data_IF_319074570968
#
_entry.id   IF_319074570968
#
_cell.length_a   1.000
_cell.length_b   1.000
_cell.length_c   1.000
_cell.angle_alpha   90.00
_cell.angle_beta   90.00
_cell.angle_gamma   90.00
#
_symmetry.space_group_name_H-M   'P 1'
#
loop_
_entity.id
_entity.type
_entity.pdbx_description
1 polymer ?
#
# COMPACT_ATOMS: atom_id res chain seq x y z
N UNK A 1 -11.26 -23.29 7.90
CA UNK A 1 -10.33 -22.92 6.79
C UNK A 1 -9.91 -22.04 7.94
N UNK A 2 -8.58 -21.03 6.94
CA UNK A 2 -8.52 -19.73 8.21
C UNK A 2 -9.17 -19.12 7.23
N UNK A 3 -9.50 -17.94 8.43
CA UNK A 3 -9.76 -16.24 7.88
C UNK A 3 -8.42 -15.68 6.60
N UNK A 4 -9.45 -15.09 5.77
CA UNK A 4 -8.81 -14.33 4.62
C UNK A 4 -8.39 -12.83 5.02
N UNK A 5 -6.99 -12.28 4.46
CA UNK A 5 -6.88 -10.81 4.51
C UNK A 5 -6.63 -10.28 3.28
N UNK A 6 -7.29 -8.90 2.72
CA UNK A 6 -6.61 -8.72 1.48
C UNK A 6 -5.45 -7.55 1.94
N UNK A 7 -4.83 -7.92 1.38
CA UNK A 7 -3.11 -6.94 1.40
C UNK A 7 -3.05 -5.89 0.07
N UNK A 8 -2.85 -4.58 0.48
CA UNK A 8 -2.54 -3.64 -0.24
C UNK A 8 -1.06 -4.06 -0.24
N UNK A 9 -0.61 -4.52 -1.86
CA UNK A 9 0.68 -4.75 -2.08
C UNK A 9 1.33 -4.11 -3.15
N UNK A 10 2.38 -3.57 -2.68
CA UNK A 10 3.42 -2.91 -3.72
C UNK A 10 4.63 -3.65 -4.06
N UNK A 11 4.99 -4.77 -3.23
CA UNK A 11 6.15 -5.20 -3.46
C UNK A 11 7.58 -4.77 -2.67
N UNK A 12 6.88 -3.55 -1.88
CA UNK A 12 8.61 -2.88 -1.29
C UNK A 12 8.22 -3.68 -0.16
N UNK A 13 9.63 -3.63 0.69
CA UNK A 13 9.99 -3.95 1.75
C UNK A 13 8.35 -3.79 3.33
N UNK A 14 8.53 -2.99 3.36
CA UNK A 14 7.55 -2.61 4.20
C UNK A 14 6.18 -3.75 4.19
N UNK A 15 5.13 -3.65 2.76
CA UNK A 15 4.49 -4.71 2.38
C UNK A 15 4.93 -5.94 2.31
N UNK A 16 6.07 -6.45 2.53
CA UNK A 16 6.22 -8.00 2.28
C UNK A 16 6.50 -8.47 3.60
N UNK A 17 6.98 -7.46 4.49
CA UNK A 17 7.69 -7.51 5.72
C UNK A 17 6.08 -8.03 6.34
N UNK A 18 4.84 -7.43 5.94
CA UNK A 18 3.59 -7.21 6.49
C UNK A 18 2.77 -9.08 6.42
N UNK A 19 2.87 -9.61 5.36
CA UNK A 19 2.59 -10.73 4.98
C UNK A 19 3.17 -12.04 5.93
N UNK A 20 4.31 -12.17 6.63
CA UNK A 20 4.30 -13.29 7.80
C UNK A 20 3.79 -12.38 9.18
N UNK A 21 3.93 -11.42 9.38
CA UNK A 21 3.15 -10.82 10.22
C UNK A 21 1.85 -10.47 10.61
N UNK A 22 0.88 -11.01 9.73
CA UNK A 22 -0.46 -10.85 9.73
C UNK A 22 -0.96 -12.53 9.37
N UNK A 23 0.12 -13.42 9.07
CA UNK A 23 0.25 -14.91 9.45
C UNK A 23 0.48 -15.14 10.95
N UNK A 24 1.44 -14.60 11.69
CA UNK A 24 1.78 -14.69 12.52
C UNK A 24 0.60 -14.09 14.03
N UNK A 25 0.11 -12.54 13.72
CA UNK A 25 -0.74 -12.07 14.34
C UNK A 25 -1.82 -12.38 14.25
N UNK A 26 -2.35 -13.20 13.53
CA UNK A 26 -3.68 -13.32 13.22
C UNK A 26 -4.20 -14.55 12.99
N UNK A 27 -3.18 -15.35 12.44
CA UNK A 27 -3.76 -16.83 11.68
C UNK A 27 -4.06 -16.74 10.40
N UNK A 28 -4.65 -15.53 9.33
CA UNK A 28 -4.81 -15.45 8.39
C UNK A 28 -3.70 -15.97 7.45
N UNK A 29 -5.52 -16.34 6.10
CA UNK A 29 -4.36 -16.74 4.85
C UNK A 29 -4.95 -15.33 4.24
N UNK A 30 -3.23 -14.87 3.70
CA UNK A 30 -2.86 -13.51 3.20
C UNK A 30 -3.29 -13.24 1.90
N UNK A 31 -3.72 -13.20 0.68
CA UNK A 31 -4.31 -12.54 -0.20
C UNK A 31 -3.10 -10.77 -0.89
N UNK A 32 -2.17 -10.88 -1.62
CA UNK A 32 -1.96 -9.59 -1.82
C UNK A 32 -2.24 -9.53 -2.77
N UNK A 33 -2.98 -8.21 -2.88
CA UNK A 33 -3.19 -7.21 -4.42
C UNK A 33 -2.28 -5.72 -4.61
N UNK A 34 -2.06 -6.25 -5.78
CA UNK A 34 -1.43 -5.03 -6.31
C UNK A 34 -2.27 -4.53 -7.56
N UNK A 35 -2.33 -2.67 -7.05
CA UNK A 35 -3.51 -2.03 -8.07
C UNK A 35 -1.96 -1.45 -9.22
N UNK A 36 -2.51 -1.91 -10.78
CA UNK A 36 -1.58 -0.85 -11.64
C UNK A 36 -2.36 0.30 -11.69
N UNK A 37 -1.18 1.27 -11.37
CA UNK A 37 -2.16 2.72 -12.04
C UNK A 37 -0.90 3.51 -12.58
N UNK A 38 -0.40 2.32 -13.65
CA UNK A 38 0.69 3.03 -14.45
C UNK A 38 2.31 2.88 -13.77
N UNK A 39 2.99 2.28 -12.67
CA UNK A 39 4.24 1.99 -12.07
C UNK A 39 4.82 1.25 -13.11
N UNK A 40 4.37 0.65 -14.27
CA UNK A 40 5.91 -0.21 -14.99
C UNK A 40 6.61 -0.88 -14.83
N UNK A 41 7.37 -1.14 -15.00
CA UNK A 41 8.81 -2.11 -14.42
C UNK A 41 8.63 -2.09 -13.07
N UNK A 42 7.74 -1.38 -12.10
CA UNK A 42 7.57 -1.55 -10.92
C UNK A 42 7.00 -2.84 -10.73
N UNK A 43 6.10 -3.56 -11.42
CA UNK A 43 5.45 -4.92 -11.12
C UNK A 43 6.13 -5.98 -11.86
N UNK A 44 7.55 -5.80 -12.07
CA UNK A 44 7.60 -6.88 -12.84
C UNK A 44 8.80 -8.35 -11.46
N UNK A 45 8.27 -9.30 -11.36
CA UNK A 45 8.74 -10.07 -10.13
C UNK A 45 7.89 -10.32 -9.02
N UNK A 46 6.52 -9.28 -8.40
CA UNK A 46 5.78 -8.86 -7.84
C UNK A 46 5.10 -10.66 -7.89
N UNK A 47 4.50 -11.48 -8.13
CA UNK A 47 4.03 -13.05 -8.03
C UNK A 47 5.07 -13.75 -7.46
N UNK A 48 6.81 -13.95 -7.96
CA UNK A 48 7.88 -14.65 -7.20
C UNK A 48 8.30 -14.28 -5.72
N UNK A 49 7.55 -13.18 -5.97
CA UNK A 49 8.25 -12.28 -4.18
C UNK A 49 7.08 -12.51 -3.17
N UNK A 50 5.72 -12.18 -3.76
CA UNK A 50 4.67 -12.27 -3.14
C UNK A 50 4.50 -14.13 -2.47
N UNK A 51 4.81 -15.01 -3.39
CA UNK A 51 4.98 -16.18 -3.34
C UNK A 51 5.88 -16.45 -1.98
N UNK A 52 7.29 -16.12 -2.10
CA UNK A 52 8.46 -16.31 -1.72
C UNK A 52 8.19 -15.81 0.32
N UNK A 53 7.58 -14.83 -0.03
CA UNK A 53 7.08 -14.15 1.46
C UNK A 53 5.83 -14.82 2.09
N UNK A 54 5.31 -16.02 1.53
CA UNK A 54 4.29 -16.46 1.78
C UNK A 54 2.76 -16.50 1.36
N UNK A 55 2.61 -15.05 0.99
CA UNK A 55 0.88 -14.97 0.40
C UNK A 55 0.45 -16.21 -0.23
N UNK A 56 -0.64 -16.57 0.02
CA UNK A 56 -1.46 -17.54 -1.10
C UNK A 56 -1.78 -17.14 -2.30
N UNK A 57 -2.02 -15.89 -2.37
CA UNK A 57 -2.69 -15.42 -4.07
C UNK A 57 -2.23 -14.32 -4.27
N UNK A 58 -1.75 -13.61 -5.51
CA UNK A 58 -1.54 -12.22 -5.65
C UNK A 58 -2.52 -11.99 -6.57
N UNK A 59 -2.88 -10.91 -6.64
CA UNK A 59 -3.72 -10.35 -7.66
C UNK A 59 -2.97 -9.00 -8.43
N UNK A 60 -2.82 -8.99 -9.56
CA UNK A 60 -2.44 -7.31 -9.97
C UNK A 60 -3.54 -6.85 -10.98
N UNK A 61 -4.36 -6.18 -10.63
CA UNK A 61 -5.69 -5.31 -11.13
C UNK A 61 -5.00 -4.32 -12.07
N UNK A 62 -5.50 -3.91 -13.17
CA UNK A 62 -5.19 -2.78 -13.73
C UNK A 62 -6.30 -1.86 -14.01
N UNK A 63 -5.63 -0.51 -13.25
CA UNK A 63 -6.87 0.49 -13.83
C UNK A 63 -6.38 1.21 -14.37
N UNK A 64 -5.83 1.46 -15.02
CA UNK A 64 -4.94 2.84 -15.88
C UNK A 64 -6.26 3.29 -16.41
N UNK A 65 -6.82 2.84 -17.48
CA UNK A 65 -8.15 3.43 -18.28
C UNK A 65 -8.76 4.18 -17.14
N UNK A 66 -9.38 3.12 -16.29
CA UNK A 66 -10.49 4.43 -15.11
C UNK A 66 -9.68 4.80 -14.25
N UNK A 67 -8.28 5.18 -13.60
CA UNK A 67 -7.86 5.81 -13.36
C UNK A 67 -7.55 7.08 -14.23
N UNK A 68 -7.25 6.59 -14.97
CA UNK A 68 -7.29 7.93 -16.48
C UNK A 68 -8.73 8.79 -16.60
N UNK A 69 -9.70 7.98 -16.76
CA UNK A 69 -10.70 8.56 -17.09
C UNK A 69 -11.65 9.62 -15.84
N UNK A 70 -11.64 8.31 -14.84
CA UNK A 70 -12.37 9.12 -13.57
C UNK A 70 -11.31 9.84 -12.30
N UNK A 71 -10.27 9.73 -12.75
CA UNK A 71 -9.85 10.37 -11.64
C UNK A 71 -9.00 11.80 -11.87
N UNK A 72 -7.93 11.26 -12.97
CA UNK A 72 -6.75 12.45 -13.50
C UNK A 72 -7.67 13.31 -14.36
N UNK A 73 -8.58 13.26 -15.48
CA UNK A 73 -9.32 13.82 -16.47
C UNK A 73 -10.31 14.99 -15.39
N UNK A 74 -10.74 14.80 -14.71
CA UNK A 74 -12.03 15.32 -13.74
C UNK A 74 -10.61 16.14 -12.83
N UNK A 75 -9.94 15.76 -12.53
CA UNK A 75 -8.98 16.86 -11.69
C UNK A 75 -8.35 17.85 -12.82
N UNK A 76 -7.73 17.44 -13.73
CA UNK A 76 -7.20 18.35 -14.36
C UNK A 76 -8.02 19.49 -15.02
N UNK A 77 -9.24 19.17 -15.14
CA UNK A 77 -10.52 19.95 -15.81
C UNK A 77 -10.73 20.45 -14.61
N UNK A 78 -11.09 20.47 -13.44
CA UNK A 78 -11.12 20.94 -12.13
C UNK A 78 -9.87 22.00 -11.39
N UNK A 79 -8.76 21.97 -12.39
CA UNK A 79 -7.39 22.68 -12.40
C UNK A 79 -6.72 22.53 -11.16
N UNK A 80 -7.04 20.88 -10.50
CA UNK A 80 -6.69 20.73 -8.89
C UNK A 80 -5.64 20.65 -8.70
N UNK A 81 -4.97 21.51 -7.92
CA UNK A 81 -3.39 21.61 -7.26
C UNK A 81 -3.62 21.96 -5.97
N UNK A 82 -2.80 21.08 -5.14
CA UNK A 82 -2.51 21.63 -3.76
C UNK A 82 -1.59 22.43 -3.36
N UNK A 83 -1.64 23.59 -2.88
CA UNK A 83 -0.70 24.59 -2.17
C UNK A 83 0.18 24.98 -3.68
N UNK A 84 -0.38 24.79 -5.20
CA UNK A 84 0.16 25.36 -6.22
C UNK A 84 1.19 24.38 -6.88
N UNK A 85 1.89 23.41 -6.36
CA UNK A 85 2.86 22.67 -6.41
C UNK A 85 2.55 21.11 -6.16
N UNK A 86 1.56 20.40 -5.84
CA UNK A 86 1.62 19.05 -5.32
C UNK A 86 0.25 18.74 -6.74
N UNK A 87 0.53 17.85 -7.46
CA UNK A 87 -0.51 17.31 -8.37
C UNK A 87 -2.01 16.35 -8.23
N UNK A 88 -1.55 15.79 -6.83
CA UNK A 88 -2.61 15.17 -6.64
C UNK A 88 -2.41 13.74 -7.25
N UNK A 89 -1.56 13.05 -7.30
CA UNK A 89 -1.15 11.71 -8.54
C UNK A 89 -1.60 10.95 -6.82
N UNK A 90 -0.65 10.93 -6.13
CA UNK A 90 -0.90 9.53 -5.23
C UNK A 90 -2.26 9.87 -4.58
N UNK A 91 -2.83 11.16 -3.98
CA UNK A 91 -4.19 11.64 -3.70
C UNK A 91 -5.52 10.89 -4.11
N UNK A 92 -5.09 10.78 -5.71
CA UNK A 92 -6.10 10.38 -6.63
C UNK A 92 -6.47 8.74 -6.47
N UNK A 93 -4.91 8.81 -6.70
CA UNK A 93 -4.79 6.82 -6.54
C UNK A 93 -5.33 6.35 -5.47
N UNK A 94 -5.48 6.81 -4.63
CA UNK A 94 -5.49 6.14 -3.45
C UNK A 94 -7.21 5.34 -2.77
N UNK A 95 -8.13 6.33 -3.70
CA UNK A 95 -9.58 5.82 -3.63
C UNK A 95 -9.61 5.02 -4.86
N UNK A 96 -9.10 4.93 -5.80
CA UNK A 96 -9.18 3.78 -6.64
C UNK A 96 -8.82 2.47 -6.36
N UNK A 97 -7.24 2.46 -6.14
CA UNK A 97 -6.92 0.89 -5.14
C UNK A 97 -7.68 0.96 -4.26
N UNK A 98 -8.47 1.81 -3.36
CA UNK A 98 -9.50 1.23 -1.90
C UNK A 98 -10.46 0.34 -2.82
N UNK A 99 -11.20 0.76 -3.64
CA UNK A 99 -11.86 0.32 -4.40
C UNK A 99 -11.76 -1.40 -5.09
N UNK A 100 -10.77 -1.42 -5.60
CA UNK A 100 -10.14 -2.56 -5.77
C UNK A 100 -9.88 -3.67 -4.66
N UNK A 101 -9.34 -2.99 -4.00
CA UNK A 101 -9.01 -3.61 -3.08
C UNK A 101 -10.24 -4.29 -2.42
N UNK A 102 -11.70 -3.62 -2.10
CA UNK A 102 -12.99 -3.86 -1.89
C UNK A 102 -13.61 -5.36 -2.37
N UNK A 103 -13.57 -5.16 -4.03
CA UNK A 103 -13.66 -5.76 -5.03
C UNK A 103 -13.49 -6.66 -4.64
N UNK A 104 -11.66 -6.97 -4.66
CA UNK A 104 -11.29 -8.39 -4.51
C UNK A 104 -11.90 -9.29 -2.91
N UNK A 105 -11.50 -8.20 -1.67
CA UNK A 105 -12.04 -8.39 -0.26
C UNK A 105 -13.54 -9.36 -0.56
N UNK A 106 -14.45 -8.56 -1.22
CA UNK A 106 -15.96 -9.13 -1.52
C UNK A 106 -15.53 -11.12 -2.64
N UNK A 107 -14.82 -10.94 -3.70
CA UNK A 107 -15.14 -11.43 -4.31
C UNK A 107 -14.02 -13.09 -3.18
N UNK A 108 -13.10 -12.51 -2.29
CA UNK A 108 -12.48 -14.04 -1.89
C UNK A 108 -12.98 -14.13 -0.75
N UNK A 109 -14.20 -13.91 0.12
CA UNK A 109 -14.93 -13.61 1.06
C UNK A 109 -13.72 -13.38 2.14
N UNK A 110 -12.74 -12.08 1.83
CA UNK A 110 -11.72 -12.02 3.04
C UNK A 110 -12.56 -11.38 4.03
N UNK A 111 -12.61 -10.98 5.59
CA UNK A 111 -12.47 -10.73 6.60
C UNK A 111 -12.28 -9.47 6.65
N UNK A 112 -10.95 -9.06 6.35
CA UNK A 112 -9.76 -7.73 6.58
C UNK A 112 -9.54 -7.22 4.87
N UNK A 113 -9.23 -6.03 5.00
CA UNK A 113 -8.47 -5.56 4.55
C UNK A 113 -7.00 -4.54 5.19
N UNK A 114 -5.73 -5.63 4.50
CA UNK A 114 -4.35 -4.93 5.39
C UNK A 114 -3.85 -3.37 4.38
N UNK A 115 -3.36 -2.26 4.51
CA UNK A 115 -2.31 -1.61 3.72
C UNK A 115 -1.13 -1.07 4.76
N UNK A 116 -0.07 -1.34 4.02
CA UNK A 116 1.50 -1.01 4.68
C UNK A 116 1.41 1.23 4.52
N UNK A 117 0.70 1.48 4.88
CA UNK A 117 0.71 3.16 4.56
C UNK A 117 0.95 3.53 6.51
N UNK A 118 2.18 3.84 6.13
CA UNK A 118 2.42 4.82 7.95
C UNK A 118 1.45 5.93 8.70
N UNK A 119 1.65 5.71 9.88
CA UNK A 119 0.75 6.56 10.37
C UNK A 119 1.11 7.59 10.92
N UNK A 120 1.60 7.95 9.83
CA UNK A 120 2.13 9.70 9.54
C UNK A 120 2.10 10.48 8.25
N UNK A 121 0.93 10.00 7.73
CA UNK A 121 0.97 10.32 6.18
C UNK A 121 -1.04 10.72 5.97
N UNK A 122 -1.13 11.01 4.80
CA UNK A 122 -2.51 11.17 4.43
C UNK A 122 -3.14 9.97 4.16
N UNK A 123 -2.12 8.80 3.16
CA UNK A 123 -2.56 8.09 2.90
C UNK A 123 -3.15 6.85 3.93
N UNK A 124 -3.15 6.84 4.57
CA UNK A 124 -3.62 6.04 5.27
C UNK A 124 -5.37 6.62 5.49
N UNK A 125 -5.38 7.50 5.76
CA UNK A 125 -6.84 7.96 6.20
C UNK A 125 -7.77 8.04 5.11
N UNK A 126 -7.04 8.15 3.56
CA UNK A 126 -7.51 7.56 2.25
C UNK A 126 -7.90 6.24 2.49
N UNK A 127 -6.58 5.72 2.38
CA UNK A 127 -7.57 4.16 2.49
C UNK A 127 -8.45 3.37 3.78
N UNK A 128 -8.33 4.34 4.64
CA UNK A 128 -9.29 4.02 5.65
C UNK A 128 -10.98 3.85 5.25
N UNK A 129 -10.66 5.09 4.79
CA UNK A 129 -12.08 6.52 4.77
C UNK A 129 -13.02 5.04 3.29
N UNK A 130 -11.66 5.18 1.76
CA UNK A 130 -11.93 4.77 1.01
C UNK A 130 -12.79 3.35 1.26
N UNK A 131 -12.12 2.41 1.98
CA UNK A 131 -13.08 0.79 2.40
C UNK A 131 -13.94 1.15 3.50
N UNK A 132 -13.76 1.68 3.99
CA UNK A 132 -14.81 1.92 4.70
C UNK A 132 -16.52 2.86 4.37
N UNK A 133 -16.12 3.81 3.41
CA UNK A 133 -17.38 4.18 2.67
C UNK A 133 -17.87 3.17 1.50
N UNK A 134 -16.87 1.96 1.27
CA UNK A 134 -17.46 1.07 0.48
C UNK A 134 -18.20 -0.49 0.87
N UNK A 135 -17.26 -0.64 1.76
CA UNK A 135 -17.43 -1.77 3.03
C UNK A 135 -17.05 -1.31 4.40
N UNK A 136 -18.40 -0.83 4.94
CA UNK A 136 -18.15 -0.97 6.48
C UNK A 136 -17.74 -1.71 7.45
N UNK A 137 -18.89 -2.94 7.31
CA UNK A 137 -18.50 -4.30 7.67
C UNK A 137 -17.00 -4.85 7.67
N UNK A 138 -16.25 -4.60 6.43
CA UNK A 138 -14.93 -5.01 6.52
C UNK A 138 -13.49 -4.39 7.26
N UNK A 139 -13.23 -5.01 8.28
CA UNK A 139 -12.39 -5.01 9.41
C UNK A 139 -11.07 -4.17 8.30
N UNK A 140 -10.26 -2.71 8.39
CA UNK A 140 -9.11 -2.51 8.13
C UNK A 140 -8.31 -2.48 8.94
N UNK A 141 -7.11 -3.03 9.04
CA UNK A 141 -5.53 -3.36 9.65
C UNK A 141 -4.57 -2.18 8.89
N UNK A 142 -4.46 -2.00 9.71
CA UNK A 142 -3.28 -0.69 9.51
C UNK A 142 -2.22 -0.82 10.79
N UNK A 143 -1.15 -2.17 9.97
CA UNK A 143 0.00 -2.61 10.81
C UNK A 143 0.72 -1.22 11.76
N UNK A 144 1.39 -0.27 10.61
CA UNK A 144 2.07 0.83 11.67
C UNK A 144 1.48 1.98 12.57
N UNK A 145 0.04 1.55 12.79
CA UNK A 145 -0.73 1.89 14.02
C UNK A 145 -1.07 0.99 15.59
N UNK A 146 -0.49 0.10 15.12
CA UNK A 146 -0.31 -1.17 16.47
C UNK A 146 0.71 -1.43 17.34
N UNK A 147 0.40 -1.66 18.33
CA UNK A 147 1.53 -1.85 19.34
C UNK A 147 2.20 -2.98 19.34
N UNK A 148 1.75 -3.74 18.49
CA UNK A 148 2.23 -5.13 18.29
C UNK A 148 3.08 -4.68 17.26
N UNK A 149 2.96 -4.16 16.48
CA UNK A 149 3.98 -3.92 15.03
C UNK A 149 5.46 -3.35 15.47
N UNK A 150 6.17 -4.27 15.81
CA UNK A 150 7.65 -3.97 16.02
C UNK A 150 8.65 -3.61 15.09
N UNK A 151 8.48 -3.45 14.34
CA UNK A 151 9.60 -2.73 12.90
C UNK A 151 9.34 -1.52 12.37
N UNK A 152 10.16 -0.67 13.47
CA UNK A 152 9.78 1.18 13.41
C UNK A 152 10.90 1.61 12.27
N UNK A 153 11.30 0.53 11.75
CA UNK A 153 12.50 1.15 10.97
C UNK A 153 13.38 0.12 10.00
N UNK A 154 13.60 0.80 8.95
CA UNK A 154 14.36 -0.33 7.05
C UNK A 154 14.45 -1.05 8.01
N UNK A 155 15.81 -1.08 8.43
CA UNK A 155 16.79 -2.28 9.10
C UNK A 155 16.05 -3.14 10.10
N UNK A 156 15.08 -3.02 10.63
CA UNK A 156 14.32 -4.10 11.51
C UNK A 156 13.18 -4.75 10.72
N UNK A 157 12.62 -4.22 9.52
CA UNK A 157 12.04 -5.14 8.72
C UNK A 157 12.71 -6.26 8.23
N UNK A 158 13.89 -5.90 7.41
CA UNK A 158 15.14 -6.22 6.43
C UNK A 158 15.51 -7.71 7.35
N UNK A 159 16.09 -7.30 8.81
CA UNK A 159 15.96 -8.69 9.83
C UNK A 159 14.85 -9.59 9.94
N UNK A 160 13.95 -8.55 10.18
CA UNK A 160 12.45 -9.47 9.99
C UNK A 160 12.09 -10.25 9.19
N UNK A 161 12.40 -9.82 7.81
CA UNK A 161 12.34 -10.59 6.78
C UNK A 161 13.32 -11.71 6.23
N UNK A 162 14.51 -11.45 6.87
CA UNK A 162 15.62 -12.78 6.74
C UNK A 162 15.08 -13.59 8.07
N UNK A 163 14.90 -13.16 8.97
CA UNK A 163 14.47 -14.46 9.92
C UNK A 163 13.04 -15.32 9.60
N UNK A 164 12.55 -14.47 8.37
CA UNK A 164 11.37 -15.58 7.98
C UNK A 164 11.63 -16.31 6.68
N UNK A 165 12.98 -16.17 6.41
CA UNK A 165 13.29 -16.69 5.15
C UNK A 165 13.70 -15.96 3.49
N UNK A 166 12.85 -14.52 4.07
CA UNK A 166 12.55 -13.92 2.97
C UNK A 166 14.29 -13.24 2.53
N UNK A 167 14.40 -13.66 1.36
CA UNK A 167 15.58 -12.89 0.71
C UNK A 167 14.88 -11.86 -0.22
N UNK A 168 15.49 -10.66 0.08
CA UNK A 168 14.76 -9.46 -0.66
C UNK A 168 15.84 -8.65 -1.58
N UNK A 169 15.93 -8.30 -2.51
CA UNK A 169 16.76 -7.85 -3.44
C UNK A 169 16.79 -6.39 -2.91
N UNK A 170 16.28 -5.84 -1.87
CA UNK A 170 16.35 -4.74 -1.25
C UNK A 170 18.06 -3.89 -0.28
N UNK A 171 18.69 -3.46 -1.09
CA UNK A 171 19.92 -2.99 -0.36
C UNK A 171 19.52 -1.82 0.42
N UNK A 172 20.56 -1.56 1.41
CA UNK A 172 20.54 -0.36 1.86
C UNK A 172 20.92 1.03 1.72
N UNK A 173 20.76 0.69 0.48
CA UNK A 173 21.64 2.04 -0.17
C UNK A 173 20.62 2.57 -1.11
N UNK A 174 19.35 2.34 -1.26
CA UNK A 174 18.33 3.00 -2.18
C UNK A 174 17.47 4.01 -0.48
N UNK A 175 17.75 5.04 -0.48
CA UNK A 175 17.53 5.83 0.36
C UNK A 175 15.72 6.16 0.03
N UNK A 176 15.23 6.16 -0.60
CA UNK A 176 13.89 7.01 -1.53
C UNK A 176 12.57 5.84 -1.97
N UNK A 177 11.92 5.95 -1.01
CA UNK A 177 10.83 5.44 -1.70
C UNK A 177 9.87 6.54 -2.50
N UNK A 178 9.34 5.67 -3.60
CA UNK A 178 9.28 6.38 -4.91
C UNK A 178 7.57 6.02 -5.28
N UNK A 179 6.71 6.94 -5.06
CA UNK A 179 5.20 6.71 -5.41
C UNK A 179 5.06 7.01 -6.86
N UNK A 180 4.61 6.11 -8.06
CA UNK A 180 4.70 5.72 -9.51
C UNK A 180 3.52 5.38 -9.84
N UNK A 181 2.36 6.57 -11.00
CA UNK A 181 1.68 6.62 -11.40
C UNK A 181 1.56 6.99 -12.40
N UNK A 182 0.46 7.21 -13.54
CA UNK A 182 0.17 7.45 -14.79
C UNK A 182 0.40 9.34 -14.58
N UNK A 183 0.10 9.74 -13.58
CA UNK A 183 0.00 11.27 -13.38
C UNK A 183 1.52 11.73 -13.40
N UNK A 184 2.19 11.16 -11.89
CA UNK A 184 3.49 11.82 -11.44
C UNK A 184 4.12 10.42 -10.97
N UNK A 185 5.69 11.03 -10.59
CA UNK A 185 6.15 10.52 -9.47
C UNK A 185 6.24 11.26 -8.26
N UNK A 186 5.63 10.66 -7.71
CA UNK A 186 6.26 11.57 -5.88
C UNK A 186 7.23 10.64 -5.43
N UNK A 187 8.23 11.62 -4.64
CA UNK A 187 9.40 11.37 -3.82
C UNK A 187 8.89 10.78 -2.76
N UNK A 188 9.16 10.11 -1.75
CA UNK A 188 8.60 10.14 -0.40
C UNK A 188 9.78 10.11 0.20
N UNK A 189 10.15 11.19 1.27
CA UNK A 189 11.15 11.12 1.96
C UNK A 189 11.44 10.25 3.01
N UNK A 190 12.51 9.42 3.26
CA UNK A 190 12.67 8.59 4.86
C UNK A 190 12.69 9.99 6.02
N UNK A 191 13.37 10.48 5.68
CA UNK A 191 13.70 11.98 6.59
C UNK A 191 12.28 12.93 6.78
N UNK A 192 11.94 13.18 7.76
CA UNK A 192 10.67 14.16 8.24
C UNK A 192 10.79 15.23 7.31
N UNK A 193 10.04 15.32 6.19
CA UNK A 193 9.58 16.29 5.62
C UNK A 193 9.64 17.51 6.06
N UNK A 194 10.05 19.12 5.28
CA UNK A 194 9.84 19.82 5.93
C UNK A 194 8.58 20.49 6.22
N UNK A 195 7.95 19.94 5.36
CA UNK A 195 6.33 19.70 6.02
C UNK A 195 5.80 19.53 7.26
N UNK A 196 6.49 18.18 7.48
CA UNK A 196 6.53 17.56 9.49
C UNK A 196 6.85 18.02 10.08
N UNK A 197 7.89 19.32 10.08
CA UNK A 197 8.47 20.05 10.75
C UNK A 197 7.40 21.58 10.94
N UNK A 198 6.15 22.04 10.16
CA UNK A 198 5.48 23.12 10.23
C UNK A 198 4.54 22.87 11.29
N UNK A 199 4.05 21.85 11.71
CA UNK A 199 2.72 21.69 11.93
C UNK A 199 3.00 21.16 13.90
N UNK A 200 3.93 21.89 14.48
CA UNK A 200 4.39 21.67 15.55
C UNK A 200 5.18 23.30 16.15
N UNK A 201 3.99 24.22 15.63
CA UNK A 201 4.04 25.73 16.46
C UNK A 201 2.03 26.31 16.56
#
# INVERSE_FOLDING_TARGET
MKDKVVLAYSGGLDTTAIIPWLKETYDYDVICCCINCGQGEELDGLDERAKLSGASKLYIEDICDEFSEDYIVPCVQAGAVYEHKYLLGTAMARPGIAKKLVEIARKEGAVAICHGATGKGNDQIRFELGIKALAPDIKVIAPWRQDNWKMDSREAEIEYCKAHGIDLPFGTDSSYSRDRNLWHICLLYTSPSPRDRSVSR
#
